data_IF_654233059274
#
_entry.id   IF_654233059274
#
_cell.length_a   1.000
_cell.length_b   1.000
_cell.length_c   1.000
_cell.angle_alpha   90.00
_cell.angle_beta   90.00
_cell.angle_gamma   90.00
#
_symmetry.space_group_name_H-M   'P 1'
#
loop_
_entity.id
_entity.type
_entity.pdbx_description
1 polymer ?
#
# COMPACT_ATOMS: atom_id res chain seq x y z
N UNK A 1 10.63 -11.13 3.42
CA UNK A 1 10.44 -10.40 2.19
C UNK A 1 11.85 -10.32 1.49
N UNK A 2 11.58 -10.26 0.15
CA UNK A 2 12.84 -10.73 -0.91
C UNK A 2 13.71 -9.46 -1.40
N UNK A 3 14.31 -8.89 -1.86
CA UNK A 3 14.67 -7.97 -2.10
C UNK A 3 15.06 -7.81 -3.41
N UNK A 4 14.58 -7.60 -4.09
CA UNK A 4 14.78 -7.58 -5.88
C UNK A 4 16.10 -7.05 -6.30
N UNK A 5 16.56 -7.18 -7.37
CA UNK A 5 17.79 -6.07 -8.02
C UNK A 5 17.68 -4.44 -8.74
N UNK A 6 16.55 -4.03 -8.71
CA UNK A 6 16.12 -3.57 -8.91
C UNK A 6 15.95 -2.21 -7.36
N UNK A 7 15.99 -3.01 -6.46
CA UNK A 7 15.95 -2.75 -5.26
C UNK A 7 14.59 -2.24 -4.56
N UNK A 8 13.60 -2.46 -5.24
CA UNK A 8 12.07 -3.46 -4.71
C UNK A 8 12.17 -4.24 -4.00
N UNK A 9 11.10 -4.37 -3.34
CA UNK A 9 11.29 -5.27 -1.82
C UNK A 9 9.90 -6.17 -2.16
N UNK A 10 9.66 -7.72 -1.95
CA UNK A 10 8.49 -8.24 -2.05
C UNK A 10 8.00 -8.79 -0.71
N UNK A 11 7.04 -8.49 -0.02
CA UNK A 11 7.10 -8.90 1.20
C UNK A 11 5.94 -10.06 1.36
N UNK A 12 5.89 -10.94 1.26
CA UNK A 12 4.95 -11.85 1.62
C UNK A 12 4.15 -12.59 3.07
N UNK A 13 3.17 -11.87 3.75
CA UNK A 13 2.88 -12.26 4.78
C UNK A 13 2.30 -13.33 5.09
N UNK A 14 1.56 -14.50 4.53
CA UNK A 14 1.36 -15.80 5.01
C UNK A 14 2.12 -16.71 3.99
N UNK A 15 3.46 -17.37 3.38
CA UNK A 15 3.90 -17.76 2.27
C UNK A 15 3.97 -19.62 2.80
N UNK A 16 3.16 -20.00 2.40
CA UNK A 16 3.38 -21.68 2.02
C UNK A 16 4.87 -21.78 1.25
N UNK A 17 5.89 -22.44 1.92
CA UNK A 17 7.27 -22.83 1.52
C UNK A 17 7.64 -24.20 0.70
N UNK A 18 7.50 -24.74 -0.02
CA UNK A 18 8.22 -26.10 -0.37
C UNK A 18 9.83 -26.16 -0.57
N UNK A 19 10.99 -26.82 -0.51
CA UNK A 19 11.91 -26.88 -0.54
C UNK A 19 12.56 -28.11 -1.37
N UNK A 20 12.54 -28.32 -1.84
CA UNK A 20 13.64 -29.42 -3.25
C UNK A 20 14.89 -29.25 -3.34
N UNK A 21 15.33 -30.47 -2.96
CA UNK A 21 16.84 -30.36 -3.11
C UNK A 21 17.13 -31.62 -4.19
N UNK A 22 18.34 -30.88 -5.14
CA UNK A 22 18.87 -31.85 -6.21
C UNK A 22 20.16 -31.66 -6.51
N UNK A 23 20.77 -32.65 -6.28
CA UNK A 23 22.16 -32.32 -6.96
C UNK A 23 23.19 -31.01 -6.56
N UNK A 24 23.21 -30.37 -5.59
CA UNK A 24 23.70 -29.25 -5.51
C UNK A 24 23.14 -27.41 -5.37
N UNK A 25 21.90 -28.25 -5.63
CA UNK A 25 20.50 -27.09 -6.18
C UNK A 25 19.91 -27.49 -4.93
N UNK A 26 19.29 -26.38 -4.65
CA UNK A 26 18.37 -25.87 -3.50
C UNK A 26 17.23 -24.63 -4.22
N UNK A 27 16.13 -25.38 -4.98
CA UNK A 27 14.19 -25.22 -5.71
C UNK A 27 13.96 -24.90 -4.20
N UNK A 28 13.56 -23.37 -4.19
CA UNK A 28 12.38 -22.94 -2.77
C UNK A 28 11.51 -22.49 -3.76
N UNK A 29 9.71 -23.46 -3.40
CA UNK A 29 8.63 -22.50 -4.06
C UNK A 29 7.91 -22.10 -3.37
N UNK A 30 7.49 -20.64 -3.51
CA UNK A 30 6.39 -20.00 -2.68
C UNK A 30 5.49 -19.58 -3.34
N UNK A 31 4.09 -20.32 -2.50
CA UNK A 31 2.93 -20.03 -3.05
C UNK A 31 2.08 -19.07 -2.06
N UNK A 32 1.37 -18.59 -2.08
CA UNK A 32 0.90 -17.16 -1.59
C UNK A 32 -0.56 -16.67 -2.13
N UNK A 33 -1.36 -16.36 -2.20
CA UNK A 33 -2.42 -15.36 -2.48
C UNK A 33 -2.18 -13.48 -2.60
N UNK A 34 -2.46 -13.58 -3.76
CA UNK A 34 -2.37 -12.17 -4.48
C UNK A 34 -2.21 -11.06 -3.44
N UNK A 35 -3.51 -11.19 -2.21
CA UNK A 35 -3.98 -10.53 -1.83
C UNK A 35 -2.66 -10.12 -0.65
N UNK A 36 -1.86 -11.22 -0.22
CA UNK A 36 -0.83 -11.78 0.51
C UNK A 36 0.52 -11.28 0.20
N UNK A 37 0.69 -10.51 -0.91
CA UNK A 37 2.33 -10.24 -1.64
C UNK A 37 1.83 -8.72 -1.66
N UNK A 38 2.82 -8.20 -1.27
CA UNK A 38 2.70 -6.90 -1.41
C UNK A 38 4.81 -6.29 -2.34
N UNK A 39 4.19 -5.29 -3.28
CA UNK A 39 5.32 -5.22 -4.05
C UNK A 39 5.66 -3.75 -3.65
N UNK A 40 6.80 -3.26 -2.64
CA UNK A 40 7.13 -2.05 -2.29
C UNK A 40 8.44 -1.44 -3.65
N UNK A 41 8.00 -0.47 -3.62
CA UNK A 41 8.91 0.23 -4.93
C UNK A 41 10.04 0.56 -3.98
N UNK A 42 11.59 1.04 -4.35
CA UNK A 42 11.93 2.13 -3.75
C UNK A 42 11.52 3.54 -4.12
N UNK A 43 10.68 4.19 -2.96
CA UNK A 43 10.46 5.67 -3.46
C UNK A 43 12.04 6.78 -3.20
N UNK A 44 12.12 7.22 -4.23
CA UNK A 44 12.86 8.39 -4.20
C UNK A 44 12.65 8.99 -3.00
N UNK A 45 13.70 9.27 -2.05
CA UNK A 45 13.97 10.12 -1.49
C UNK A 45 14.20 11.49 -1.68
N UNK A 46 13.38 12.20 -1.84
CA UNK A 46 13.43 13.77 -2.40
C UNK A 46 13.57 14.45 -0.35
N UNK A 47 14.81 14.68 -0.30
CA UNK A 47 15.34 15.29 0.79
C UNK A 47 14.89 16.68 0.71
N UNK A 48 13.46 16.64 1.68
CA UNK A 48 12.78 17.98 1.86
C UNK A 48 13.34 18.45 2.95
N UNK A 49 13.66 20.04 2.68
CA UNK A 49 14.62 21.02 3.44
C UNK A 49 13.26 20.77 5.13
N UNK A 50 14.07 21.19 6.00
CA UNK A 50 13.46 21.17 7.26
C UNK A 50 12.41 22.27 7.32
N UNK A 51 11.46 22.89 7.57
CA UNK A 51 10.85 24.18 7.97
C UNK A 51 10.14 23.49 9.10
N UNK A 52 10.88 24.76 9.97
CA UNK A 52 10.82 24.44 11.51
C UNK A 52 9.45 25.33 11.88
N UNK A 53 8.43 23.92 11.79
CA UNK A 53 6.80 24.44 12.06
C UNK A 53 6.42 23.27 13.31
N UNK A 54 6.12 23.79 14.56
CA UNK A 54 5.86 22.58 15.79
C UNK A 54 3.94 23.01 14.94
N UNK A 55 3.84 21.62 15.09
CA UNK A 55 2.18 21.66 14.72
C UNK A 55 1.95 20.33 15.77
N UNK A 56 1.12 19.96 16.34
CA UNK A 56 0.88 19.27 17.38
C UNK A 56 0.81 17.67 16.65
N UNK A 57 1.26 16.86 16.75
CA UNK A 57 1.14 15.37 16.08
C UNK A 57 0.07 14.89 16.58
N UNK A 58 -0.99 14.99 15.81
CA UNK A 58 -2.50 13.97 15.87
C UNK A 58 -1.88 12.82 16.23
N UNK A 59 -1.85 11.76 17.02
CA UNK A 59 -1.27 10.34 16.96
C UNK A 59 -2.32 9.64 16.31
N UNK A 60 -2.04 8.81 15.38
CA UNK A 60 -3.08 7.60 15.00
C UNK A 60 -2.08 6.33 14.44
N UNK A 61 -2.51 4.89 15.50
CA UNK A 61 -2.36 4.18 15.88
C UNK A 61 -1.33 3.08 14.87
N UNK A 62 -0.82 2.34 14.78
CA UNK A 62 -0.29 1.20 14.12
C UNK A 62 -1.56 -0.06 14.07
N UNK A 63 -2.30 0.04 12.92
CA UNK A 63 -2.87 -1.84 12.35
C UNK A 63 -3.83 -1.48 11.13
N UNK A 64 -3.32 -2.65 10.73
CA UNK A 64 -3.86 -3.27 9.23
C UNK A 64 -3.48 -2.78 7.96
N UNK A 65 -3.04 -3.33 6.97
CA UNK A 65 -2.22 -3.64 6.04
C UNK A 65 -2.58 -2.38 4.88
N UNK A 66 -1.76 -1.43 5.13
CA UNK A 66 -1.72 -0.18 4.21
C UNK A 66 -1.63 -0.07 3.10
N UNK A 67 -2.72 -0.53 2.40
CA UNK A 67 -2.74 -0.29 0.86
C UNK A 67 -2.03 1.08 0.57
N UNK A 68 -1.57 1.90 -0.25
CA UNK A 68 -0.75 3.31 -0.61
C UNK A 68 -1.37 3.41 -1.68
N UNK A 69 -2.67 4.48 -1.69
CA UNK A 69 -3.21 5.13 -2.96
C UNK A 69 -2.36 5.55 -3.45
N UNK A 70 -2.38 5.36 -4.77
CA UNK A 70 -1.23 6.30 -5.97
C UNK A 70 -1.97 7.54 -6.33
N UNK A 71 -1.00 8.37 -6.56
CA UNK A 71 -1.92 9.91 -6.81
C UNK A 71 -2.58 10.42 -7.97
N UNK A 72 -3.03 9.59 -8.74
CA UNK A 72 -3.95 9.01 -9.59
C UNK A 72 -5.37 8.39 -9.10
N UNK A 73 -5.37 7.59 -8.35
CA UNK A 73 -6.23 6.87 -7.99
C UNK A 73 -7.22 8.04 -6.94
N UNK A 74 -6.10 8.52 -5.78
CA UNK A 74 -6.77 9.76 -5.03
C UNK A 74 -7.29 10.87 -5.97
N UNK A 75 -6.51 11.42 -6.76
CA UNK A 75 -7.12 12.41 -8.08
C UNK A 75 -8.53 12.21 -8.57
N UNK A 76 -8.87 10.62 -8.61
CA UNK A 76 -9.63 10.02 -9.69
C UNK A 76 -10.84 10.24 -8.62
N UNK A 77 -10.11 9.81 -7.63
CA UNK A 77 -11.80 9.69 -5.84
C UNK A 77 -12.16 11.12 -5.53
N UNK A 78 -11.39 11.81 -5.24
CA UNK A 78 -11.51 13.76 -5.06
C UNK A 78 -12.02 14.55 -5.86
N UNK A 79 -11.82 13.82 -7.33
CA UNK A 79 -12.67 14.42 -8.52
C UNK A 79 -14.21 14.15 -9.07
N UNK A 80 -13.86 12.74 -8.67
CA UNK A 80 -15.75 12.19 -8.72
C UNK A 80 -16.36 12.13 -7.43
N UNK A 81 -16.23 12.71 -6.57
CA UNK A 81 -16.61 12.74 -5.01
C UNK A 81 -16.45 14.71 -4.56
N UNK A 82 -16.12 15.14 -4.99
CA UNK A 82 -15.61 16.33 -4.57
C UNK A 82 -14.84 16.19 -2.71
N UNK A 83 -14.63 15.01 -2.66
CA UNK A 83 -13.47 15.14 -1.04
C UNK A 83 -12.40 15.79 -1.06
N UNK A 84 -12.01 15.67 0.31
CA UNK A 84 -10.64 16.26 0.68
C UNK A 84 -9.64 15.09 0.09
N UNK A 85 -8.40 15.40 0.24
CA UNK A 85 -7.64 14.38 -0.02
C UNK A 85 -7.38 13.32 0.63
N UNK A 86 -7.83 13.64 2.06
CA UNK A 86 -7.33 13.04 3.33
C UNK A 86 -8.37 11.78 3.56
N UNK A 87 -9.51 12.31 3.10
CA UNK A 87 -11.02 11.55 2.82
C UNK A 87 -10.42 10.26 1.71
N UNK A 88 -10.11 10.70 0.41
CA UNK A 88 -10.13 9.69 -0.48
C UNK A 88 -9.01 8.64 -0.10
N UNK A 89 -7.99 9.34 0.55
CA UNK A 89 -6.93 8.22 0.82
C UNK A 89 -7.05 7.80 2.07
N UNK A 90 -7.86 7.71 2.91
CA UNK A 90 -8.93 6.85 3.70
C UNK A 90 -9.91 5.84 3.03
N UNK A 91 -10.22 6.36 2.48
CA UNK A 91 -11.29 5.62 1.47
C UNK A 91 -11.13 4.66 0.84
N UNK A 92 -9.75 4.65 0.12
CA UNK A 92 -8.71 3.94 -1.03
C UNK A 92 -8.21 2.83 -0.29
N UNK A 93 -7.64 3.19 1.11
CA UNK A 93 -7.30 2.31 1.71
C UNK A 93 -8.13 1.17 3.09
N UNK A 94 -9.18 1.45 3.42
CA UNK A 94 -10.45 1.16 3.60
C UNK A 94 -10.41 -0.31 2.43
N UNK A 95 -10.41 0.06 1.16
CA UNK A 95 -11.20 -0.44 -0.07
C UNK A 95 -10.16 -1.22 -0.84
N UNK A 96 -8.88 -1.18 -0.41
CA UNK A 96 -7.67 -1.93 -0.09
C UNK A 96 -7.62 -1.61 -2.26
N UNK A 97 -7.54 -0.75 -2.76
CA UNK A 97 -7.45 -0.06 -3.80
C UNK A 97 -8.48 -0.28 -4.60
N UNK A 98 -9.64 -0.72 -4.47
CA UNK A 98 -10.89 -0.76 -5.25
C UNK A 98 -11.76 1.24 -4.89
N UNK A 99 -11.32 1.53 -6.48
CA UNK A 99 -11.46 3.06 -7.36
C UNK A 99 -13.40 2.81 -6.63
N UNK A 100 -14.17 2.05 -7.06
CA UNK A 100 -15.52 2.25 -7.43
C UNK A 100 -15.90 2.26 -6.18
N UNK A 101 -15.26 0.97 -5.51
CA UNK A 101 -15.86 0.65 -4.26
C UNK A 101 -15.66 2.45 -3.25
N UNK A 102 -14.50 2.96 -3.28
CA UNK A 102 -14.42 4.17 -2.69
C UNK A 102 -15.23 5.38 -3.17
N UNK A 103 -15.20 5.37 -4.19
CA UNK A 103 -16.05 6.44 -4.73
C UNK A 103 -17.52 6.11 -4.22
N UNK A 104 -18.12 5.11 -4.31
CA UNK A 104 -19.34 4.45 -3.59
C UNK A 104 -19.95 5.14 -2.27
N UNK A 105 -18.59 4.69 -1.29
CA UNK A 105 -18.43 4.76 -0.19
C UNK A 105 -18.53 6.35 0.42
N UNK A 106 -18.10 6.81 -0.44
CA UNK A 106 -17.96 8.60 -0.05
C UNK A 106 -19.16 8.89 -0.47
N UNK A 107 -19.66 8.46 -1.19
CA UNK A 107 -20.83 9.16 -2.08
C UNK A 107 -21.83 8.99 -0.87
N UNK A 108 -22.14 7.72 0.08
CA UNK A 108 -22.73 7.44 0.90
C UNK A 108 -22.77 8.09 2.05
N UNK A 109 -21.57 8.10 2.57
CA UNK A 109 -21.14 9.11 4.22
C UNK A 109 -21.73 10.68 3.69
N UNK A 110 -21.79 10.86 2.36
CA UNK A 110 -21.82 12.29 2.11
C UNK A 110 -23.52 12.82 2.09
N UNK A 111 -24.05 11.56 2.83
CA UNK A 111 -26.34 12.37 2.56
C UNK A 111 -27.03 12.52 4.56
#
# INVERSE_FOLDING_TARGET
MIHLGDGSTIEINKPVVARIKLQGLSIYQVQASDSDVRVNKPQPVVPQPRSLIIAPQSQQQPGAPKYEPSEDDIRLVMEETGCNRDEAIRALRETNGDIAEAILRIKSTKK
#
